data_IF_154684004031
#
_entry.id   IF_154684004031
#
_cell.length_a   1.000
_cell.length_b   1.000
_cell.length_c   1.000
_cell.angle_alpha   90.00
_cell.angle_beta   90.00
_cell.angle_gamma   90.00
#
_symmetry.space_group_name_H-M   'P 1'
#
loop_
_entity.id
_entity.type
_entity.pdbx_description
1 polymer ?
#
# COMPACT_ATOMS: atom_id res chain seq x y z
N UNK A 1 9.96 8.71 3.65
CA UNK A 1 8.69 8.65 3.40
C UNK A 1 7.64 9.14 3.68
N UNK A 2 7.03 10.36 3.44
CA UNK A 2 5.96 10.94 3.85
C UNK A 2 5.31 9.83 4.61
N UNK A 3 5.30 10.01 6.00
CA UNK A 3 4.22 8.93 6.74
C UNK A 3 2.98 9.66 6.56
N UNK A 4 1.91 8.98 5.18
CA UNK A 4 0.81 9.39 5.09
C UNK A 4 -0.65 9.26 6.40
N UNK A 5 -0.13 8.25 7.08
CA UNK A 5 -0.94 7.84 8.13
C UNK A 5 -1.20 9.01 9.39
N UNK A 6 -0.50 10.20 9.29
CA UNK A 6 -0.98 11.54 10.52
C UNK A 6 -1.87 12.46 9.81
N UNK A 7 -2.04 12.34 8.49
CA UNK A 7 -2.72 13.53 7.73
C UNK A 7 -4.33 12.48 7.84
N UNK A 8 -4.12 11.59 7.33
CA UNK A 8 -5.12 10.64 7.24
C UNK A 8 -6.03 11.06 8.77
N UNK A 9 -6.07 10.31 9.68
CA UNK A 9 -5.91 10.39 11.11
C UNK A 9 -6.80 11.34 11.31
N UNK A 10 -6.03 12.69 10.81
CA UNK A 10 -6.29 14.43 11.06
C UNK A 10 -7.61 14.59 9.99
N UNK A 11 -7.82 13.92 9.06
CA UNK A 11 -9.10 14.04 8.13
C UNK A 11 -10.13 12.98 8.61
N UNK A 12 -9.85 12.13 9.28
CA UNK A 12 -10.83 10.81 9.75
C UNK A 12 -11.32 12.08 11.60
N UNK A 13 -10.74 12.25 11.67
CA UNK A 13 -11.39 13.07 13.08
C UNK A 13 -11.86 14.02 13.40
N UNK A 14 -11.90 14.77 11.86
CA UNK A 14 -12.44 15.89 11.10
C UNK A 14 -12.76 17.05 12.26
N UNK A 15 -13.51 17.06 12.68
CA UNK A 15 -14.24 18.18 13.82
C UNK A 15 -13.89 18.13 15.17
N UNK A 16 -13.55 16.49 15.51
CA UNK A 16 -14.02 16.03 16.81
C UNK A 16 -12.58 16.45 17.41
N UNK A 17 -13.01 16.67 19.07
CA UNK A 17 -11.56 16.72 19.47
C UNK A 17 -10.63 15.75 19.97
N UNK A 18 -9.38 16.09 20.26
CA UNK A 18 -8.23 14.82 20.43
C UNK A 18 -8.89 14.37 21.73
N UNK A 19 -9.43 14.88 22.75
CA UNK A 19 -9.77 14.26 24.34
C UNK A 19 -11.00 13.76 23.72
N UNK A 20 -12.55 13.95 22.95
CA UNK A 20 -13.67 12.66 22.59
C UNK A 20 -12.89 11.88 21.76
N UNK A 21 -12.00 11.77 21.08
CA UNK A 21 -11.21 10.61 20.29
C UNK A 21 -10.62 9.61 21.69
N UNK A 22 -10.28 10.19 22.39
CA UNK A 22 -9.22 9.66 23.56
C UNK A 22 -10.32 8.65 24.21
N UNK A 23 -11.25 9.34 24.52
CA UNK A 23 -12.51 9.19 25.85
C UNK A 23 -13.04 7.54 24.78
N UNK A 24 -13.14 7.69 23.42
CA UNK A 24 -13.94 6.89 22.55
C UNK A 24 -13.07 5.42 22.54
N UNK A 25 -11.75 5.61 22.68
CA UNK A 25 -10.67 4.55 22.94
C UNK A 25 -10.51 4.30 24.32
N UNK A 26 -11.77 4.39 25.16
CA UNK A 26 -11.77 4.05 26.66
C UNK A 26 -10.40 3.88 27.15
N UNK A 27 -9.41 4.98 27.08
CA UNK A 27 -8.51 5.32 27.65
C UNK A 27 -7.21 4.71 27.32
N UNK A 28 -7.56 3.73 26.43
CA UNK A 28 -6.12 2.96 25.76
C UNK A 28 -5.34 4.03 24.95
N UNK A 29 -5.62 5.30 24.15
CA UNK A 29 -4.40 6.13 23.84
C UNK A 29 -4.95 7.62 24.44
N UNK A 30 -3.72 8.09 24.86
CA UNK A 30 -3.76 9.36 25.22
C UNK A 30 -4.03 10.51 24.37
N UNK A 31 -4.90 11.48 24.57
CA UNK A 31 -4.97 12.67 23.90
C UNK A 31 -3.50 13.64 23.33
N UNK A 32 -2.72 13.01 23.67
CA UNK A 32 -1.17 13.78 23.93
C UNK A 32 -0.44 12.71 22.55
N UNK A 33 -0.50 11.29 22.65
CA UNK A 33 0.15 10.28 21.92
C UNK A 33 -0.91 10.88 20.39
N UNK A 34 -2.51 10.87 20.34
CA UNK A 34 -3.13 11.49 19.03
C UNK A 34 -2.82 12.60 18.44
N UNK A 35 -2.69 13.18 19.04
CA UNK A 35 -1.81 14.68 18.01
C UNK A 35 -1.09 14.34 17.78
N UNK A 36 0.24 13.55 18.28
CA UNK A 36 1.76 13.19 17.92
C UNK A 36 1.80 12.45 16.94
N UNK A 37 0.65 11.02 17.01
CA UNK A 37 0.63 10.69 15.40
C UNK A 37 -0.37 11.20 14.27
N UNK A 38 -1.12 11.99 14.27
CA UNK A 38 -1.54 13.35 13.55
C UNK A 38 -0.65 13.74 12.61
N UNK A 39 0.71 14.47 13.67
CA UNK A 39 1.86 14.85 13.20
C UNK A 39 2.88 14.16 12.83
N UNK A 40 2.89 12.81 13.19
CA UNK A 40 3.55 11.61 12.70
C UNK A 40 5.02 11.61 13.43
N UNK A 41 5.36 12.70 14.40
CA UNK A 41 6.70 13.21 15.04
C UNK A 41 6.10 13.54 16.51
N UNK A 42 7.33 13.14 17.36
CA UNK A 42 6.50 13.34 18.92
C UNK A 42 7.59 14.38 19.00
N UNK A 43 7.10 15.41 20.25
CA UNK A 43 7.52 16.54 20.57
C UNK A 43 8.72 16.12 20.77
N UNK A 44 9.75 15.37 20.93
CA UNK A 44 11.08 15.15 21.12
C UNK A 44 11.97 15.33 19.52
N UNK A 45 11.04 15.35 18.58
CA UNK A 45 11.13 14.58 16.95
C UNK A 45 11.34 13.43 16.48
N UNK A 46 11.09 12.61 17.41
CA UNK A 46 11.03 11.01 17.07
C UNK A 46 10.11 10.80 16.05
N UNK A 47 10.23 10.01 14.99
CA UNK A 47 9.03 9.69 14.08
C UNK A 47 8.27 8.76 15.07
N UNK A 48 6.94 8.81 14.93
CA UNK A 48 6.30 8.02 15.59
C UNK A 48 6.02 6.60 14.99
N UNK A 49 5.96 5.70 15.21
CA UNK A 49 4.99 4.19 14.25
C UNK A 49 4.49 3.87 15.50
N UNK A 50 2.99 4.12 14.91
CA UNK A 50 1.96 3.02 15.68
C UNK A 50 2.14 1.61 15.60
N UNK A 51 1.70 1.28 17.22
CA UNK A 51 2.13 -0.10 17.01
C UNK A 51 0.40 -0.75 16.53
N UNK A 52 0.50 -1.99 15.65
CA UNK A 52 -0.63 -2.66 15.11
C UNK A 52 -1.83 -2.62 16.30
N UNK A 53 -1.61 -2.88 17.39
CA UNK A 53 -2.55 -3.01 18.63
C UNK A 53 -3.23 -1.39 18.45
N UNK A 54 -2.15 -0.63 18.38
CA UNK A 54 -2.76 1.31 18.43
C UNK A 54 -3.87 1.36 17.19
N UNK A 55 -2.96 0.46 15.61
CA UNK A 55 -4.00 0.56 14.84
C UNK A 55 -5.08 0.05 14.67
N UNK A 56 -5.30 -0.51 15.29
CA UNK A 56 -6.27 -1.61 15.28
C UNK A 56 -7.88 -0.60 16.09
N UNK A 57 -7.46 -0.33 17.41
CA UNK A 57 -8.42 0.43 18.55
C UNK A 57 -8.59 1.79 17.07
N UNK A 58 -7.54 2.36 16.46
CA UNK A 58 -7.81 3.49 15.97
C UNK A 58 -8.70 3.06 14.63
N UNK A 59 -8.81 1.72 14.53
CA UNK A 59 -9.50 1.11 12.83
C UNK A 59 -11.10 1.19 13.46
N UNK A 60 -11.54 0.56 15.15
CA UNK A 60 -12.88 0.65 15.42
C UNK A 60 -13.02 1.89 15.84
N UNK A 61 -12.38 2.37 16.18
CA UNK A 61 -13.03 4.05 16.90
C UNK A 61 -13.44 4.94 15.66
N UNK A 62 -12.34 4.69 14.78
CA UNK A 62 -13.08 5.66 13.13
C UNK A 62 -13.73 4.87 12.31
N UNK A 63 -14.26 3.35 12.30
CA UNK A 63 -15.07 2.70 12.00
C UNK A 63 -14.65 2.55 10.30
N UNK A 64 -12.82 1.99 10.21
CA UNK A 64 -11.88 2.25 9.02
C UNK A 64 -11.15 1.05 8.87
N UNK A 65 -10.83 0.51 8.17
CA UNK A 65 -10.38 -0.71 7.80
C UNK A 65 -9.53 -0.38 8.27
N UNK A 66 -8.70 -1.72 9.03
CA UNK A 66 -7.49 -1.74 9.64
C UNK A 66 -6.19 -2.01 8.87
N UNK A 67 -6.70 -2.60 7.61
CA UNK A 67 -5.52 -3.06 6.29
C UNK A 67 -5.00 -1.64 5.95
N UNK A 68 -6.07 -1.14 5.78
CA UNK A 68 -5.76 0.35 5.03
C UNK A 68 -5.32 1.17 5.82
N UNK A 69 -4.87 1.60 7.28
CA UNK A 69 -4.37 2.07 8.66
C UNK A 69 -3.07 1.48 8.13
N UNK A 70 -2.79 -0.06 8.09
CA UNK A 70 -1.46 -0.86 8.55
C UNK A 70 -0.68 -0.44 6.97
N UNK A 71 -1.75 -0.12 6.09
CA UNK A 71 -0.77 0.30 4.63
C UNK A 71 0.09 1.50 5.07
N UNK A 72 -0.71 2.70 4.93
CA UNK A 72 -0.75 4.02 5.59
C UNK A 72 0.59 3.78 6.44
N UNK A 73 0.96 2.97 7.61
CA UNK A 73 1.85 2.91 8.67
C UNK A 73 3.35 2.42 7.91
N UNK A 74 2.92 1.79 7.11
CA UNK A 74 3.94 1.02 6.31
C UNK A 74 4.31 -0.27 6.53
N UNK A 75 3.55 -0.85 7.23
CA UNK A 75 2.97 -2.23 7.97
C UNK A 75 3.04 -3.16 6.28
N UNK A 76 2.21 -3.16 5.80
CA UNK A 76 1.88 -3.63 4.70
C UNK A 76 2.37 -2.84 3.24
N UNK A 77 3.49 -3.60 2.80
CA UNK A 77 3.74 -3.16 1.54
C UNK A 77 3.07 -3.41 0.14
N UNK A 78 2.20 -2.25 -0.20
CA UNK A 78 1.56 -2.25 -1.71
C UNK A 78 1.37 -3.11 -2.99
N UNK A 79 2.76 -4.34 -2.69
CA UNK A 79 3.00 -5.48 -3.79
C UNK A 79 1.52 -5.91 -3.63
N UNK A 80 0.66 -6.03 -3.36
CA UNK A 80 -1.05 -6.80 -2.97
C UNK A 80 -2.58 -5.72 -2.99
N UNK A 81 -1.86 -4.60 -4.09
CA UNK A 81 -2.91 -4.13 -4.64
C UNK A 81 -3.67 -5.06 -5.96
N UNK A 82 -4.38 -5.81 -6.06
CA UNK A 82 -4.48 -6.92 -7.02
C UNK A 82 -5.34 -5.68 -8.30
N UNK A 83 -5.37 -4.54 -7.95
CA UNK A 83 -6.02 -3.56 -8.99
C UNK A 83 -4.96 -2.83 -9.57
N UNK A 84 -3.84 -2.50 -8.93
CA UNK A 84 -2.76 -1.70 -9.45
C UNK A 84 -2.41 -2.36 -10.83
N UNK A 85 -2.18 -1.54 -12.24
CA UNK A 85 -1.64 -2.67 -13.24
C UNK A 85 -0.13 -2.32 -13.10
N UNK A 86 0.31 -3.49 -12.97
CA UNK A 86 1.33 -3.60 -12.63
C UNK A 86 2.30 -3.92 -13.96
N UNK A 87 3.24 -3.06 -14.57
CA UNK A 87 3.67 -2.94 -15.41
C UNK A 87 4.42 -4.14 -15.56
N UNK A 88 4.56 -4.80 -16.20
CA UNK A 88 5.61 -6.06 -16.58
C UNK A 88 6.45 -5.46 -17.78
N UNK A 89 8.16 -5.51 -17.34
CA UNK A 89 8.58 -5.35 -18.69
C UNK A 89 9.03 -7.28 -19.18
N UNK A 90 8.25 -7.38 -20.55
CA UNK A 90 8.34 -8.01 -21.13
C UNK A 90 9.62 -8.63 -21.23
N UNK A 91 10.52 -7.68 -21.77
CA UNK A 91 12.28 -7.82 -22.13
C UNK A 91 12.95 -9.19 -21.02
N UNK A 92 12.59 -9.15 -19.87
CA UNK A 92 13.32 -9.80 -19.10
C UNK A 92 12.78 -10.88 -19.27
N UNK A 93 11.57 -11.01 -19.21
CA UNK A 93 10.99 -12.43 -18.75
C UNK A 93 10.81 -13.56 -20.31
N UNK A 94 10.78 -12.81 -21.45
CA UNK A 94 11.32 -13.92 -22.94
C UNK A 94 12.59 -14.71 -22.91
N UNK A 95 13.74 -13.83 -22.03
CA UNK A 95 14.87 -14.47 -22.47
C UNK A 95 15.54 -15.83 -21.45
N UNK A 96 14.31 -15.73 -20.09
CA UNK A 96 14.46 -17.18 -18.95
C UNK A 96 14.04 -17.87 -20.07
N UNK A 97 14.79 -19.00 -20.54
CA UNK A 97 14.11 -20.47 -21.30
C UNK A 97 13.21 -21.42 -20.08
N UNK A 98 12.45 -20.94 -19.19
CA UNK A 98 12.05 -21.85 -18.31
C UNK A 98 10.92 -21.78 -17.86
N UNK A 99 10.05 -20.39 -18.50
CA UNK A 99 8.92 -20.04 -18.28
C UNK A 99 8.42 -20.22 -19.72
N UNK A 100 7.10 -20.91 -19.47
CA UNK A 100 6.08 -21.99 -20.24
C UNK A 100 5.29 -20.93 -20.39
N UNK A 101 4.91 -20.24 -21.54
CA UNK A 101 3.91 -19.20 -21.91
C UNK A 101 2.88 -19.70 -21.94
N UNK A 102 1.33 -19.72 -21.94
CA UNK A 102 0.07 -19.90 -21.83
C UNK A 102 -0.83 -19.03 -22.85
N UNK A 103 -1.62 -19.33 -23.69
CA UNK A 103 -2.15 -18.18 -24.39
C UNK A 103 -3.89 -18.99 -23.98
N UNK A 104 -4.78 -18.54 -23.19
CA UNK A 104 -5.98 -18.98 -23.10
C UNK A 104 -5.98 -20.84 -22.50
N UNK A 105 -4.77 -20.61 -21.82
CA UNK A 105 -4.48 -22.03 -21.15
C UNK A 105 -4.09 -23.31 -22.03
N UNK A 106 -4.02 -22.71 -23.53
CA UNK A 106 -2.76 -23.82 -24.60
C UNK A 106 -1.11 -23.26 -24.33
N UNK A 107 0.00 -23.89 -24.44
CA UNK A 107 1.13 -23.89 -24.76
C UNK A 107 1.31 -23.11 -25.43
N UNK A 108 2.28 -21.46 -25.72
CA UNK A 108 2.54 -20.96 -26.96
C UNK A 108 3.47 -21.47 -28.00
N UNK A 109 3.60 -22.39 -29.13
CA UNK A 109 4.39 -22.59 -29.71
C UNK A 109 5.80 -21.71 -29.91
N UNK A 110 7.06 -22.68 -29.63
CA UNK A 110 8.05 -21.90 -29.74
C UNK A 110 8.50 -20.44 -31.15
N UNK A 111 7.45 -21.23 -32.45
CA UNK A 111 7.46 -20.32 -33.28
C UNK A 111 6.78 -19.11 -33.33
N UNK A 112 5.43 -19.33 -32.79
CA UNK A 112 4.63 -18.28 -32.49
C UNK A 112 5.06 -17.69 -31.42
N UNK A 113 5.82 -17.61 -30.49
CA UNK A 113 6.73 -17.05 -29.70
C UNK A 113 7.50 -16.13 -30.18
N UNK A 114 8.68 -16.67 -31.44
CA UNK A 114 9.57 -15.63 -32.12
C UNK A 114 8.79 -14.79 -33.15
N UNK A 115 7.35 -15.37 -33.53
CA UNK A 115 6.72 -14.12 -34.76
C UNK A 115 6.72 -12.99 -33.32
N UNK A 116 6.05 -13.46 -32.20
CA UNK A 116 5.60 -12.30 -31.19
C UNK A 116 7.00 -11.70 -30.91
N UNK A 117 7.86 -11.93 -30.92
CA UNK A 117 9.06 -11.33 -29.80
C UNK A 117 9.12 -10.25 -31.58
N UNK A 118 9.31 -10.84 -32.84
CA UNK A 118 9.44 -10.00 -34.09
C UNK A 118 8.55 -8.57 -33.77
N UNK A 119 7.26 -9.37 -34.07
CA UNK A 119 6.23 -7.72 -34.31
C UNK A 119 6.38 -6.99 -33.29
N UNK A 120 6.67 -7.51 -31.75
CA UNK A 120 7.31 -6.30 -30.36
C UNK A 120 8.45 -5.25 -30.58
N UNK A 121 9.24 -6.07 -31.23
CA UNK A 121 10.83 -5.61 -31.61
C UNK A 121 10.54 -4.64 -32.95
N UNK A 122 9.72 -5.25 -33.81
CA UNK A 122 9.46 -4.85 -35.39
C UNK A 122 8.42 -2.98 -35.43
N UNK A 123 7.74 -2.92 -34.25
CA UNK A 123 6.95 -1.52 -34.23
C UNK A 123 7.77 -0.61 -34.08
N UNK A 124 9.03 -0.08 -34.77
CA UNK A 124 9.33 0.98 -35.03
C UNK A 124 9.99 1.26 -36.21
N UNK A 125 10.00 1.59 -37.28
CA UNK A 125 10.65 2.76 -37.99
C UNK A 125 9.75 3.94 -38.37
N UNK A 126 8.75 4.71 -37.78
CA UNK A 126 9.10 5.90 -38.77
C UNK A 126 10.40 6.38 -38.86
#
# INVERSE_FOLDING_TARGET
>A
MADKLGPYLRSLRGTQSLRAVADKTNGKLSHSYISDLEKGKSRRGNIIKPTPETLKILAEVYETDYDHLMRLAGYIDNNSDPDKPEYVDLKEQINDKKKIMTFEGRIIPDEDLEYMERLLRGGKKD
#
